data_IF_336937695687
#
_entry.id   IF_336937695687
#
_cell.length_a   1.000
_cell.length_b   1.000
_cell.length_c   1.000
_cell.angle_alpha   90.00
_cell.angle_beta   90.00
_cell.angle_gamma   90.00
#
_symmetry.space_group_name_H-M   'P 1'
#
loop_
_entity.id
_entity.type
_entity.pdbx_description
1 polymer ?
#
# COMPACT_ATOMS: atom_id res chain seq x y z
N UNK A 1 -24.43 2.30 -4.07
CA UNK A 1 -24.32 1.11 -3.61
C UNK A 1 -22.84 0.66 -3.51
N UNK A 2 -22.02 1.55 -3.97
CA UNK A 2 -20.70 1.17 -4.08
C UNK A 2 -19.68 3.15 -4.34
N UNK A 3 -19.78 4.08 -3.61
CA UNK A 3 -19.58 5.63 -4.11
C UNK A 3 -18.41 5.63 -3.99
N UNK A 4 -17.20 5.21 -2.93
CA UNK A 4 -15.85 5.30 -2.48
C UNK A 4 -14.77 4.44 -2.17
N UNK A 5 -13.88 3.93 -3.02
CA UNK A 5 -12.95 3.34 -1.74
C UNK A 5 -12.80 1.57 -2.40
N UNK A 6 -12.00 0.58 -1.72
CA UNK A 6 -11.63 -0.43 -1.91
C UNK A 6 -12.99 -1.36 -2.84
N UNK A 7 -13.97 -1.06 -2.03
CA UNK A 7 -15.53 -1.41 -2.61
C UNK A 7 -15.86 -1.13 -4.33
N UNK A 8 -15.51 -0.10 -4.77
CA UNK A 8 -15.34 0.10 -6.06
C UNK A 8 -14.75 -0.41 -7.20
N UNK A 9 -13.39 -0.46 -6.90
CA UNK A 9 -12.32 -1.08 -7.34
C UNK A 9 -12.72 -2.75 -7.35
N UNK A 10 -12.94 -3.33 -6.25
CA UNK A 10 -12.90 -4.62 -5.95
C UNK A 10 -14.03 -5.68 -6.28
N UNK A 11 -15.39 -4.64 -6.29
CA UNK A 11 -16.87 -5.20 -6.48
C UNK A 11 -17.57 -4.43 -7.83
N UNK A 12 -17.70 -3.10 -8.07
CA UNK A 12 -18.43 -2.35 -9.05
C UNK A 12 -17.63 -2.33 -10.15
N UNK A 13 -15.83 -2.51 -10.30
CA UNK A 13 -15.99 -2.84 -11.46
C UNK A 13 -15.70 -4.06 -12.07
N UNK A 14 -14.86 -5.13 -11.46
CA UNK A 14 -15.24 -6.38 -12.19
C UNK A 14 -16.52 -6.92 -12.43
N UNK A 15 -17.82 -6.15 -12.06
CA UNK A 15 -19.39 -6.80 -12.40
C UNK A 15 -19.52 -6.02 -13.79
N UNK A 16 -19.03 -4.65 -13.86
CA UNK A 16 -18.89 -4.09 -15.11
C UNK A 16 -18.02 -4.98 -15.84
N UNK A 17 -16.90 -5.04 -15.84
CA UNK A 17 -15.45 -5.69 -17.16
C UNK A 17 -16.51 -7.34 -17.35
N UNK A 18 -17.28 -7.66 -16.29
CA UNK A 18 -18.12 -9.28 -16.84
C UNK A 18 -18.99 -9.27 -17.96
N UNK A 19 -19.30 -7.92 -18.01
CA UNK A 19 -20.44 -7.49 -18.84
C UNK A 19 -19.95 -7.05 -21.10
N UNK A 20 -18.23 -7.12 -20.72
CA UNK A 20 -17.45 -6.56 -21.85
C UNK A 20 -17.10 -8.20 -22.78
N UNK A 21 -16.93 -8.22 -23.87
CA UNK A 21 -16.74 -9.01 -24.62
C UNK A 21 -15.11 -9.21 -24.41
N UNK A 22 -15.38 -10.92 -24.32
CA UNK A 22 -13.76 -10.82 -23.66
C UNK A 22 -13.52 -10.86 -22.54
N UNK A 23 -14.18 -10.65 -21.57
CA UNK A 23 -14.03 -10.18 -20.37
C UNK A 23 -12.67 -10.83 -19.59
N UNK A 24 -12.40 -11.98 -19.70
CA UNK A 24 -11.19 -12.55 -19.21
C UNK A 24 -9.99 -12.13 -19.46
N UNK A 25 -9.44 -11.10 -20.74
CA UNK A 25 -8.18 -10.93 -21.04
C UNK A 25 -8.29 -9.14 -20.13
N UNK A 26 -9.67 -8.07 -19.95
CA UNK A 26 -9.51 -7.07 -19.41
C UNK A 26 -9.92 -7.18 -18.06
N UNK A 27 -10.36 -7.96 -17.26
CA UNK A 27 -9.96 -8.33 -15.69
C UNK A 27 -8.51 -8.69 -15.46
N UNK A 28 -8.04 -9.26 -16.03
CA UNK A 28 -5.96 -9.56 -15.88
C UNK A 28 -5.75 -7.95 -16.13
N UNK A 29 -6.38 -7.54 -16.49
CA UNK A 29 -5.18 -6.27 -17.53
C UNK A 29 -5.45 -4.93 -16.08
N UNK A 30 -6.74 -5.27 -15.85
CA UNK A 30 -7.16 -4.12 -14.33
C UNK A 30 -6.51 -4.37 -12.91
N UNK A 31 -6.62 -5.71 -12.84
CA UNK A 31 -5.77 -6.38 -11.45
C UNK A 31 -4.70 -6.15 -11.95
N UNK A 32 -3.41 -6.33 -12.83
CA UNK A 32 -2.19 -6.12 -13.31
C UNK A 32 -1.95 -4.62 -12.93
N UNK A 33 -2.60 -4.01 -13.52
CA UNK A 33 -2.41 -2.52 -13.72
C UNK A 33 -2.76 -1.64 -11.93
N UNK A 34 -3.38 -2.18 -10.73
CA UNK A 34 -3.84 -2.04 -10.07
C UNK A 34 -2.41 -2.48 -8.83
N UNK A 35 -1.85 -3.68 -9.16
CA UNK A 35 -0.67 -4.65 -8.84
C UNK A 35 0.49 -3.52 -8.96
N UNK A 36 0.53 -2.86 -10.10
CA UNK A 36 1.38 -2.03 -10.56
C UNK A 36 1.63 -1.09 -9.87
N UNK A 37 0.43 -0.03 -9.73
CA UNK A 37 0.17 0.98 -9.02
C UNK A 37 1.11 1.09 -7.76
N UNK A 38 -0.14 -0.14 -6.68
CA UNK A 38 0.38 -0.48 -5.51
C UNK A 38 1.70 -0.40 -5.43
N UNK A 39 2.53 -1.57 -6.71
CA UNK A 39 4.27 -1.82 -6.21
C UNK A 39 4.94 -0.57 -6.38
N UNK A 40 4.48 0.53 -7.28
CA UNK A 40 5.39 1.87 -7.89
C UNK A 40 5.25 2.29 -6.04
N UNK A 41 3.89 2.71 -5.52
CA UNK A 41 4.16 3.52 -4.17
C UNK A 41 4.70 2.83 -2.98
N UNK A 42 4.63 1.58 -3.07
CA UNK A 42 5.23 0.74 -2.06
C UNK A 42 6.93 0.68 -2.28
N UNK A 43 7.41 1.29 -3.23
CA UNK A 43 8.60 1.10 -3.80
C UNK A 43 9.31 2.57 -3.21
N UNK A 44 8.40 3.43 -3.20
CA UNK A 44 8.80 4.74 -3.08
C UNK A 44 8.71 5.16 -1.69
N UNK A 45 7.77 4.34 -0.70
CA UNK A 45 7.96 4.23 0.65
C UNK A 45 8.57 3.65 1.45
N UNK A 46 9.13 2.49 1.24
CA UNK A 46 10.32 1.71 1.17
C UNK A 46 11.58 2.11 1.00
N UNK A 47 11.96 3.12 0.12
CA UNK A 47 13.15 3.55 -0.32
C UNK A 47 13.38 4.92 0.75
N UNK A 48 12.30 5.67 1.03
CA UNK A 48 11.97 6.69 1.84
C UNK A 48 12.21 6.34 3.42
N UNK A 49 11.77 5.44 3.82
CA UNK A 49 11.99 4.83 5.15
C UNK A 49 13.92 4.30 5.23
N UNK A 50 14.08 3.77 3.97
CA UNK A 50 15.21 3.32 4.10
C UNK A 50 16.43 4.29 4.13
N UNK A 51 16.45 5.30 3.89
CA UNK A 51 17.24 6.44 3.44
C UNK A 51 17.26 7.24 4.74
N UNK A 52 16.08 7.79 4.68
CA UNK A 52 16.01 8.18 6.04
C UNK A 52 17.06 7.20 7.21
N UNK A 53 16.50 6.06 7.64
CA UNK A 53 18.02 5.37 8.05
C UNK A 53 18.98 5.67 8.09
N UNK A 54 19.09 5.61 6.61
CA UNK A 54 20.96 5.50 6.41
C UNK A 54 21.08 6.91 6.71
N UNK A 55 21.03 8.06 6.61
CA UNK A 55 21.01 9.16 6.65
C UNK A 55 21.30 9.34 8.29
N UNK A 56 20.50 8.56 9.23
CA UNK A 56 20.80 8.90 10.50
C UNK A 56 22.21 7.89 11.09
N UNK A 57 22.43 6.82 10.51
CA UNK A 57 23.38 5.85 10.46
C UNK A 57 23.78 5.85 9.25
N UNK A 58 25.09 6.27 8.85
CA UNK A 58 25.64 6.72 7.53
C UNK A 58 26.20 5.10 7.50
N UNK A 59 27.07 4.64 8.70
CA UNK A 59 27.49 3.22 8.58
C UNK A 59 27.18 1.99 8.55
N UNK A 60 25.75 2.30 8.22
CA UNK A 60 24.59 1.05 7.63
C UNK A 60 24.84 1.46 6.05
N UNK A 61 25.28 2.34 5.13
CA UNK A 61 25.51 2.36 4.10
C UNK A 61 25.83 1.30 3.50
N UNK A 62 27.00 0.53 3.71
CA UNK A 62 27.71 -0.63 3.53
C UNK A 62 27.15 -1.66 3.38
N UNK A 63 25.86 -2.15 4.30
CA UNK A 63 25.10 -3.43 4.00
C UNK A 63 23.70 -2.50 3.89
N UNK A 64 23.45 -1.61 2.75
CA UNK A 64 22.23 -1.48 2.59
C UNK A 64 20.79 -2.58 2.51
N UNK A 65 21.52 -3.15 1.69
CA UNK A 65 20.47 -4.67 1.64
C UNK A 65 20.18 -5.51 2.82
N UNK A 66 20.77 -5.27 4.04
CA UNK A 66 20.28 -5.89 5.61
C UNK A 66 18.76 -4.75 6.00
N UNK A 67 19.22 -3.27 5.73
CA UNK A 67 18.52 -2.49 6.26
C UNK A 67 17.37 -2.76 5.23
N UNK A 68 17.07 -3.02 3.87
CA UNK A 68 16.00 -3.15 3.11
C UNK A 68 15.41 -4.77 3.80
N UNK A 69 15.88 -5.55 3.96
CA UNK A 69 15.55 -6.63 4.36
C UNK A 69 14.99 -6.64 6.15
N UNK A 70 15.40 -5.61 6.54
CA UNK A 70 14.70 -6.00 8.09
C UNK A 70 13.63 -4.98 7.85
N UNK A 71 13.34 -3.75 6.85
CA UNK A 71 12.52 -2.64 6.71
C UNK A 71 11.09 -3.69 6.18
N UNK A 72 11.45 -4.15 5.27
CA UNK A 72 10.29 -5.16 4.82
C UNK A 72 9.87 -6.54 5.87
N UNK A 73 10.84 -7.06 6.32
CA UNK A 73 10.62 -8.16 7.43
C UNK A 73 9.65 -7.08 8.25
N UNK A 74 9.48 -6.01 9.06
CA UNK A 74 9.07 -5.84 9.85
C UNK A 74 7.99 -5.47 9.42
N UNK A 75 7.65 -4.68 8.25
CA UNK A 75 6.46 -4.36 7.47
C UNK A 75 5.62 -5.46 7.37
N UNK A 76 5.61 -6.55 6.92
CA UNK A 76 5.29 -7.85 7.10
C UNK A 76 4.87 -8.26 8.13
N UNK A 77 5.36 -8.10 9.40
CA UNK A 77 4.39 -8.35 10.75
C UNK A 77 3.59 -7.44 11.09
N UNK A 78 4.14 -6.23 10.85
CA UNK A 78 2.68 -5.42 11.02
C UNK A 78 1.61 -5.51 9.84
N UNK A 79 2.20 -5.66 8.53
CA UNK A 79 0.44 -5.98 8.27
C UNK A 79 0.36 -7.25 8.05
N UNK A 80 0.37 -8.47 8.99
CA UNK A 80 -0.34 -9.73 9.14
C UNK A 80 -1.63 -9.30 9.66
N UNK A 81 -1.98 -8.32 10.70
CA UNK A 81 -3.32 -7.96 11.02
C UNK A 81 -4.11 -7.96 10.12
N UNK A 82 -3.48 -7.33 9.36
CA UNK A 82 -4.57 -6.94 8.15
C UNK A 82 -4.98 -7.87 6.84
N UNK A 83 -4.24 -9.32 7.34
CA UNK A 83 -4.43 -10.21 6.78
C UNK A 83 -5.65 -11.28 6.97
N UNK A 84 -5.91 -10.97 8.19
CA UNK A 84 -7.29 -11.99 8.67
C UNK A 84 -8.52 -11.52 8.90
N UNK A 85 -9.42 -12.47 8.78
CA UNK A 85 -11.20 -12.42 8.50
C UNK A 85 -12.13 -10.74 8.79
N UNK A 86 -11.47 -10.14 10.26
CA UNK A 86 -11.43 -8.64 10.38
C UNK A 86 -10.44 -7.52 10.11
N UNK A 87 -9.12 -7.67 9.32
CA UNK A 87 -8.21 -6.83 8.78
C UNK A 87 -8.83 -5.76 8.02
N UNK A 88 -10.00 -5.97 7.20
CA UNK A 88 -10.46 -4.70 6.73
C UNK A 88 -11.37 -3.43 7.56
N UNK A 89 -11.80 -4.00 8.81
CA UNK A 89 -11.96 -2.39 9.83
C UNK A 89 -10.82 -2.26 10.46
N UNK A 90 -9.30 -3.07 10.29
CA UNK A 90 -8.24 -2.43 10.85
C UNK A 90 -7.48 -1.43 9.85
N UNK A 91 -7.21 -2.02 8.59
CA UNK A 91 -7.24 -1.00 7.15
C UNK A 91 -8.07 0.06 7.45
N UNK A 92 -9.49 0.19 7.21
CA UNK A 92 -10.32 1.28 7.46
C UNK A 92 -10.15 2.69 8.89
N UNK A 93 -9.88 2.21 9.91
CA UNK A 93 -9.29 2.88 10.71
C UNK A 93 -7.73 3.57 10.80
N UNK A 94 -6.89 2.65 10.32
CA UNK A 94 -5.78 3.38 9.67
C UNK A 94 -6.12 3.97 8.86
N UNK A 95 -6.51 4.10 7.70
CA UNK A 95 -6.59 4.78 6.59
C UNK A 95 -7.03 6.13 7.09
N UNK A 96 -8.05 6.12 7.44
CA UNK A 96 -9.12 7.40 7.98
C UNK A 96 -8.22 8.15 9.12
N UNK A 97 -7.01 7.29 9.91
CA UNK A 97 -6.72 8.23 11.74
C UNK A 97 -5.04 8.77 10.48
N UNK A 98 -4.58 7.91 9.82
CA UNK A 98 -3.01 7.67 9.32
C UNK A 98 -3.35 8.50 8.05
N UNK A 99 -3.83 8.69 7.39
CA UNK A 99 -3.57 9.10 6.37
C UNK A 99 -4.16 10.75 6.27
N UNK A 100 -5.59 10.94 6.70
CA UNK A 100 -5.53 12.44 7.12
C UNK A 100 -5.07 13.22 8.27
N UNK A 101 -5.06 12.61 9.42
CA UNK A 101 -4.97 13.88 10.42
C UNK A 101 -3.61 14.06 10.56
N UNK A 102 -2.38 12.51 10.62
CA UNK A 102 -1.04 12.95 10.54
C UNK A 102 -0.74 13.48 9.77
N UNK A 103 -0.74 13.19 8.39
CA UNK A 103 0.13 13.86 7.16
C UNK A 103 -0.34 15.35 7.48
N UNK A 104 -1.34 15.76 7.86
CA UNK A 104 -1.71 17.10 7.40
C UNK A 104 -1.09 18.03 8.98
N UNK A 105 -0.99 17.38 9.97
CA UNK A 105 -0.42 17.54 10.97
C UNK A 105 1.23 17.59 10.92
N UNK A 106 1.92 17.09 10.60
CA UNK A 106 3.12 17.42 9.80
C UNK A 106 3.35 18.37 8.80
N UNK A 107 2.92 18.22 7.98
CA UNK A 107 2.76 19.16 6.18
C UNK A 107 2.77 20.62 7.28
N UNK A 108 1.90 20.88 8.15
CA UNK A 108 1.74 22.07 9.11
C UNK A 108 2.63 22.45 9.70
N UNK A 109 3.63 21.61 10.14
CA UNK A 109 4.50 21.64 10.92
C UNK A 109 5.94 21.53 10.74
N UNK A 110 6.23 21.41 9.48
CA UNK A 110 7.43 21.52 8.38
C UNK A 110 7.00 23.08 7.49
#
# INVERSE_FOLDING_TARGET
VAEQGPGLAFVAYPEALLQMPVSRMWSILFFLMLFILGLGSQFAGIEAINTAIVDRWPHLRKNYWRVTAFTCFTCFILGLPMCFSGGVYLLTLLDWNTASWAILLIGMAE
#
